data_IF_925151849584
#
_entry.id   IF_925151849584
#
_cell.length_a   1.000
_cell.length_b   1.000
_cell.length_c   1.000
_cell.angle_alpha   90.00
_cell.angle_beta   90.00
_cell.angle_gamma   90.00
#
_symmetry.space_group_name_H-M   'P 1'
#
loop_
_entity.id
_entity.type
_entity.pdbx_description
1 polymer ?
#
# COMPACT_ATOMS: atom_id res chain seq x y z
N UNK A 1 -25.88 29.66 -56.23
CA UNK A 1 -24.93 30.00 -56.25
C UNK A 1 -23.75 29.61 -55.15
N UNK A 2 -23.42 28.67 -54.43
CA UNK A 2 -21.67 28.22 -54.71
C UNK A 2 -21.13 29.73 -54.08
N UNK A 3 -19.71 30.24 -53.16
CA UNK A 3 -19.42 28.95 -52.32
C UNK A 3 -19.09 29.73 -51.18
N UNK A 4 -18.54 29.05 -49.82
CA UNK A 4 -18.14 28.07 -49.64
C UNK A 4 -17.63 27.34 -47.94
N UNK A 5 -17.15 26.81 -47.38
CA UNK A 5 -16.25 26.03 -47.35
C UNK A 5 -15.41 26.75 -45.82
N UNK A 6 -15.83 25.98 -44.94
CA UNK A 6 -14.08 25.13 -43.71
C UNK A 6 -13.28 26.27 -42.95
N UNK A 7 -13.78 25.19 -41.71
CA UNK A 7 -12.31 25.70 -40.28
C UNK A 7 -12.78 26.81 -39.32
N UNK A 8 -12.98 26.70 -38.44
CA UNK A 8 -12.18 27.27 -37.01
C UNK A 8 -11.94 26.22 -36.65
N UNK A 9 -10.99 26.22 -36.27
CA UNK A 9 -10.00 24.75 -35.41
C UNK A 9 -9.31 25.31 -34.27
N UNK A 10 -9.36 24.50 -32.92
CA UNK A 10 -8.23 25.16 -32.14
C UNK A 10 -8.33 26.17 -30.46
N UNK A 11 -8.99 25.59 -30.07
CA UNK A 11 -9.11 26.38 -28.79
C UNK A 11 -9.71 25.39 -27.25
N UNK A 12 -9.44 24.15 -27.75
CA UNK A 12 -9.91 22.83 -26.76
C UNK A 12 -8.68 22.22 -26.35
N UNK A 13 -7.17 22.23 -26.80
CA UNK A 13 -6.45 21.79 -26.27
C UNK A 13 -5.12 22.63 -25.14
N UNK A 14 -5.66 22.39 -23.81
CA UNK A 14 -4.73 22.75 -22.91
C UNK A 14 -5.00 22.34 -21.44
N UNK A 15 -6.03 21.72 -20.78
CA UNK A 15 -6.12 21.64 -19.29
C UNK A 15 -6.10 20.08 -19.41
N UNK A 16 -5.77 19.77 -20.65
CA UNK A 16 -5.44 17.84 -20.48
C UNK A 16 -4.38 17.95 -19.56
N UNK A 17 -3.33 18.53 -19.68
CA UNK A 17 -1.44 18.28 -19.41
C UNK A 17 -1.46 18.73 -18.37
N UNK A 18 -1.98 18.86 -16.84
CA UNK A 18 -1.56 19.41 -16.16
C UNK A 18 -2.07 18.15 -15.06
N UNK A 19 -3.31 16.99 -15.30
CA UNK A 19 -3.69 16.23 -14.56
C UNK A 19 -2.71 15.09 -14.23
N UNK A 20 -1.72 14.45 -15.55
CA UNK A 20 -0.77 13.68 -15.48
C UNK A 20 0.05 13.46 -14.30
N UNK A 21 0.59 14.67 -13.77
CA UNK A 21 2.06 14.42 -13.29
C UNK A 21 1.33 14.41 -11.55
N UNK A 22 0.06 14.47 -11.10
CA UNK A 22 -0.46 14.41 -9.81
C UNK A 22 -0.19 12.96 -9.05
N UNK A 23 -0.79 12.09 -10.27
CA UNK A 23 -0.54 10.14 -9.84
C UNK A 23 0.70 10.35 -9.22
N UNK A 24 1.81 10.64 -9.27
CA UNK A 24 3.34 10.65 -8.67
C UNK A 24 2.66 10.45 -6.96
N UNK A 25 1.66 11.29 -6.09
CA UNK A 25 1.52 11.58 -5.05
C UNK A 25 1.30 10.30 -4.39
N UNK A 26 2.17 9.38 -4.05
CA UNK A 26 2.35 8.41 -3.22
C UNK A 26 4.10 7.60 -2.95
N UNK A 27 4.67 8.58 -3.44
CA UNK A 27 6.24 8.16 -3.02
C UNK A 27 6.30 8.86 -1.17
N UNK A 28 6.24 7.34 -0.49
CA UNK A 28 6.62 7.34 0.61
C UNK A 28 8.09 8.54 1.10
N UNK A 29 8.29 9.51 1.21
CA UNK A 29 9.48 10.53 1.43
C UNK A 29 9.90 10.07 2.74
N UNK A 30 9.41 9.29 3.67
CA UNK A 30 10.81 8.72 4.52
C UNK A 30 10.56 6.75 4.45
N UNK A 31 10.88 6.87 3.49
CA UNK A 31 10.88 5.28 3.17
C UNK A 31 12.62 5.04 3.80
N UNK A 32 12.47 4.44 4.57
CA UNK A 32 13.66 3.70 4.77
C UNK A 32 14.25 2.34 4.54
N UNK A 33 15.16 1.90 3.76
CA UNK A 33 15.52 0.60 3.10
C UNK A 33 15.81 -0.25 4.29
N UNK A 34 15.08 -1.87 4.37
CA UNK A 34 15.30 -3.09 5.36
C UNK A 34 16.40 -3.30 4.44
N UNK A 35 17.60 -3.51 5.88
CA UNK A 35 18.64 -4.22 5.90
C UNK A 35 19.07 -5.65 6.51
N UNK A 36 20.36 -6.00 6.24
CA UNK A 36 19.83 -7.38 6.76
C UNK A 36 19.89 -7.73 8.64
N UNK A 37 20.51 -6.46 8.98
CA UNK A 37 19.87 -6.10 10.46
C UNK A 37 19.09 -6.31 11.41
N UNK A 38 18.01 -5.52 9.89
CA UNK A 38 16.56 -5.25 10.23
C UNK A 38 15.98 -6.48 10.20
N UNK A 39 16.43 -7.45 9.07
CA UNK A 39 15.89 -8.76 9.18
C UNK A 39 15.86 -9.60 9.87
N UNK A 40 17.50 -9.54 10.29
CA UNK A 40 17.85 -10.36 11.71
C UNK A 40 16.94 -10.14 12.90
N UNK A 41 16.73 -8.73 13.10
CA UNK A 41 16.29 -8.71 14.43
C UNK A 41 15.17 -7.13 14.16
N UNK A 42 14.02 -7.80 13.67
CA UNK A 42 13.08 -6.66 12.84
C UNK A 42 12.71 -5.93 14.21
N UNK A 43 11.76 -4.69 14.39
CA UNK A 43 10.65 -4.30 15.07
C UNK A 43 9.83 -5.24 15.67
N UNK A 44 9.53 -5.40 16.34
CA UNK A 44 8.28 -6.05 17.52
C UNK A 44 6.81 -5.41 17.11
N UNK A 45 6.84 -4.22 16.17
CA UNK A 45 5.66 -3.48 15.37
C UNK A 45 5.97 -4.26 13.70
N UNK A 46 6.41 -4.43 13.27
CA UNK A 46 7.15 -4.84 11.90
C UNK A 46 7.07 -6.72 11.46
N UNK A 47 6.52 -6.58 10.28
CA UNK A 47 6.85 -8.00 10.11
C UNK A 47 6.74 -8.38 8.32
N UNK A 48 8.10 -8.53 8.70
CA UNK A 48 8.73 -8.21 7.37
C UNK A 48 9.25 -9.27 6.07
N UNK A 49 8.97 -10.95 7.03
CA UNK A 49 8.88 -11.58 5.69
C UNK A 49 7.66 -12.41 5.92
N UNK A 50 7.59 -13.80 5.34
CA UNK A 50 6.02 -14.54 5.53
C UNK A 50 6.15 -15.43 6.76
N UNK A 51 7.14 -15.05 7.62
CA UNK A 51 7.17 -16.04 9.06
C UNK A 51 7.76 -15.27 10.50
N UNK A 52 7.56 -13.56 9.93
CA UNK A 52 8.13 -12.60 10.45
C UNK A 52 9.86 -12.71 10.97
N UNK A 53 10.27 -13.72 11.23
CA UNK A 53 11.43 -14.45 11.89
C UNK A 53 11.72 -15.65 10.91
N UNK A 54 13.71 -15.64 10.93
CA UNK A 54 14.40 -16.45 10.01
C UNK A 54 13.87 -17.94 10.60
N UNK A 55 14.09 -18.02 11.84
CA UNK A 55 13.53 -19.05 12.87
C UNK A 55 12.20 -19.90 12.44
N UNK A 56 11.68 -18.42 11.64
CA UNK A 56 9.88 -19.42 11.07
C UNK A 56 9.01 -19.76 12.04
N UNK A 57 9.03 -19.01 13.22
CA UNK A 57 8.13 -19.51 14.33
C UNK A 57 6.68 -18.86 13.97
N UNK A 58 6.45 -17.87 13.02
CA UNK A 58 5.57 -17.27 12.66
C UNK A 58 4.63 -16.54 14.28
N UNK A 59 5.61 -16.35 15.19
CA UNK A 59 5.20 -14.97 16.41
C UNK A 59 5.39 -13.90 16.20
N UNK A 60 4.36 -13.22 16.83
CA UNK A 60 4.64 -11.63 17.40
C UNK A 60 5.37 -11.61 18.71
N UNK A 61 5.16 -11.05 19.05
CA UNK A 61 5.87 -10.45 20.71
C UNK A 61 5.22 -9.23 21.07
N UNK A 62 4.16 -9.16 20.15
CA UNK A 62 3.29 -7.84 20.96
C UNK A 62 2.22 -8.38 21.88
N UNK A 63 2.15 -7.92 23.37
CA UNK A 63 0.81 -8.77 24.25
C UNK A 63 0.01 -7.83 24.08
N UNK A 64 -0.67 -6.66 23.72
CA UNK A 64 -1.73 -5.92 23.98
C UNK A 64 -2.93 -6.15 23.69
N UNK A 65 -2.82 -7.84 22.83
CA UNK A 65 -3.89 -8.36 22.58
C UNK A 65 -4.26 -9.69 23.31
N UNK A 66 -4.88 -9.81 24.59
CA UNK A 66 -5.01 -11.12 25.33
C UNK A 66 -5.99 -11.86 25.36
N UNK A 67 -5.72 -13.25 26.43
CA UNK A 67 -7.01 -13.79 26.56
C UNK A 67 -8.27 -12.89 27.44
N UNK A 68 -7.48 -11.77 28.30
CA UNK A 68 -8.67 -11.03 28.84
C UNK A 68 -9.19 -10.38 28.13
N UNK A 69 -8.89 -9.48 26.92
CA UNK A 69 -9.37 -8.39 25.67
C UNK A 69 -9.49 -9.06 24.81
N UNK A 70 -9.50 -10.52 23.85
CA UNK A 70 -9.76 -11.00 22.70
C UNK A 70 -11.31 -10.65 22.17
N UNK A 71 -11.88 -10.80 23.11
CA UNK A 71 -13.47 -10.57 23.14
C UNK A 71 -13.99 -9.85 22.95
N UNK A 72 -13.34 -8.55 23.13
CA UNK A 72 -13.26 -6.78 22.95
C UNK A 72 -13.22 -6.72 21.56
N UNK A 73 -12.75 -7.27 20.25
CA UNK A 73 -12.33 -6.63 19.05
C UNK A 73 -13.47 -6.40 18.61
N UNK A 74 -13.19 -5.67 17.40
CA UNK A 74 -14.12 -4.75 16.72
C UNK A 74 -13.01 -5.05 15.00
N UNK A 75 -13.28 -4.72 13.90
CA UNK A 75 -13.35 -4.30 12.55
C UNK A 75 -12.93 -2.81 12.78
N UNK A 76 -11.58 -2.39 12.48
CA UNK A 76 -11.49 -1.33 12.49
C UNK A 76 -11.33 -0.86 10.86
N UNK A 77 -11.30 -1.75 10.28
CA UNK A 77 -11.16 -1.10 8.27
C UNK A 77 -11.01 -2.90 7.34
N UNK A 78 -10.90 -2.61 6.50
CA UNK A 78 -10.99 -3.13 5.07
C UNK A 78 -10.71 -2.56 3.77
N UNK A 79 -10.48 -3.94 3.07
CA UNK A 79 -9.71 -3.19 1.81
C UNK A 79 -10.26 -4.40 0.69
N UNK A 80 -10.40 -4.30 -0.06
CA UNK A 80 -10.93 -5.84 -1.28
C UNK A 80 -9.99 -5.88 -2.03
N UNK A 81 -9.93 -7.15 -2.36
CA UNK A 81 -8.48 -7.41 -3.12
C UNK A 81 -9.44 -8.29 -4.56
N UNK A 82 -8.49 -8.04 -4.88
CA UNK A 82 -9.08 -8.98 -6.66
C UNK A 82 -9.67 -10.35 -6.29
N UNK A 83 -10.46 -10.69 -7.48
CA UNK A 83 -11.13 -12.41 -7.59
C UNK A 83 -9.76 -13.22 -7.48
N UNK A 84 -9.93 -14.06 -6.64
CA UNK A 84 -9.31 -15.23 -7.04
C UNK A 84 -8.84 -15.81 -5.89
N UNK A 85 -7.77 -16.94 -5.31
CA UNK A 85 -7.42 -17.67 -4.36
C UNK A 85 -6.44 -16.66 -3.54
N UNK A 86 -6.55 -16.45 -2.28
CA UNK A 86 -5.93 -15.49 -1.70
C UNK A 86 -4.89 -16.47 -0.94
N UNK A 87 -3.38 -16.32 -1.11
CA UNK A 87 -2.45 -16.91 0.03
C UNK A 87 -1.44 -16.55 0.21
N UNK A 88 -1.69 -15.07 -0.01
CA UNK A 88 -0.66 -13.72 0.23
C UNK A 88 -0.65 -13.70 1.98
N UNK A 89 0.36 -13.85 2.22
CA UNK A 89 0.96 -12.85 3.79
C UNK A 89 1.30 -11.73 3.67
N UNK A 90 0.16 -11.01 4.18
CA UNK A 90 0.55 -9.24 4.44
C UNK A 90 2.04 -8.85 5.15
N UNK A 91 2.66 -8.00 4.16
CA UNK A 91 4.02 -7.71 4.82
C UNK A 91 4.06 -5.95 5.47
N UNK A 92 4.25 -6.02 7.22
CA UNK A 92 3.92 -4.69 7.44
C UNK A 92 5.11 -4.16 7.61
N UNK A 93 5.49 -2.57 7.62
CA UNK A 93 6.93 -1.97 7.53
C UNK A 93 6.65 -0.63 7.95
N UNK A 94 7.01 0.09 9.31
CA UNK A 94 6.75 1.23 9.95
C UNK A 94 5.37 1.61 9.62
N UNK A 95 4.33 0.86 9.57
CA UNK A 95 3.02 1.38 9.17
C UNK A 95 1.86 1.17 7.95
N UNK A 96 2.88 0.85 7.24
CA UNK A 96 2.54 0.70 6.02
C UNK A 96 2.69 -1.12 5.60
N UNK A 97 1.39 -1.50 5.13
CA UNK A 97 0.74 -2.93 4.71
C UNK A 97 0.94 -2.60 3.28
N UNK A 98 1.70 -4.26 2.53
CA UNK A 98 2.21 -3.97 1.14
C UNK A 98 1.45 -5.63 1.60
N UNK A 99 0.74 -5.32 -0.35
CA UNK A 99 -0.56 -6.59 -0.16
C UNK A 99 -0.96 -6.59 -1.81
#
# INVERSE_FOLDING_TARGET
MIRASSCIAAAFLGVFATTAAAQIAAQLTDFRPVTDAILANPDPADWLMISRTFDQQRYSPLDQIDKGNVGQLRMAWSRGLPNGTQESTPIVYRGIMYL
#
